data_IF_737765637099
#
_entry.id   IF_737765637099
#
_cell.length_a   1.000
_cell.length_b   1.000
_cell.length_c   1.000
_cell.angle_alpha   90.00
_cell.angle_beta   90.00
_cell.angle_gamma   90.00
#
_symmetry.space_group_name_H-M   'P 1'
#
loop_
_entity.id
_entity.type
_entity.pdbx_description
1 polymer ?
#
# COMPACT_ATOMS: atom_id res chain seq x y z
N UNK A 1 -56.27 7.42 -10.95
CA UNK A 1 -55.34 7.73 -9.96
C UNK A 1 -54.33 8.64 -10.14
N UNK A 2 -53.37 8.79 -9.54
CA UNK A 2 -52.80 10.16 -8.94
C UNK A 2 -51.58 10.20 -9.05
N UNK A 3 -50.92 10.84 -10.28
CA UNK A 3 -49.03 10.85 -10.74
C UNK A 3 -48.72 11.38 -9.14
N UNK A 4 -49.14 11.72 -8.38
CA UNK A 4 -48.39 11.92 -7.21
C UNK A 4 -48.24 11.10 -6.02
N UNK A 5 -48.23 9.79 -6.28
CA UNK A 5 -47.93 8.81 -5.47
C UNK A 5 -46.89 8.00 -6.57
N UNK A 6 -46.51 7.91 -7.13
CA UNK A 6 -45.19 7.57 -7.82
C UNK A 6 -44.05 8.29 -8.12
N UNK A 7 -44.08 9.47 -7.26
CA UNK A 7 -43.04 10.37 -7.32
C UNK A 7 -42.37 10.45 -5.74
N UNK A 8 -43.11 9.98 -4.89
CA UNK A 8 -42.84 9.78 -3.45
C UNK A 8 -42.20 7.83 -3.10
N UNK A 9 -42.70 7.34 -4.16
CA UNK A 9 -41.85 6.21 -4.19
C UNK A 9 -40.51 5.98 -5.00
N UNK A 10 -40.46 6.90 -5.58
CA UNK A 10 -38.89 7.11 -6.27
C UNK A 10 -37.96 7.72 -5.43
N UNK A 11 -38.39 8.56 -4.38
CA UNK A 11 -37.50 9.29 -3.27
C UNK A 11 -37.32 8.38 -2.14
N UNK A 12 -37.92 7.28 -1.77
CA UNK A 12 -38.15 6.72 -0.69
C UNK A 12 -36.70 5.74 -1.31
N UNK A 13 -36.71 5.10 -2.64
CA UNK A 13 -36.19 4.15 -2.92
C UNK A 13 -34.34 4.48 -2.73
N UNK A 14 -34.29 6.18 -3.18
CA UNK A 14 -32.66 6.55 -3.47
C UNK A 14 -31.69 6.89 -1.73
N UNK A 15 -32.87 6.47 -1.01
CA UNK A 15 -32.24 6.88 0.67
C UNK A 15 -31.16 6.01 1.31
N UNK A 16 -31.45 4.37 0.55
CA UNK A 16 -30.52 3.50 1.50
C UNK A 16 -28.85 3.85 0.59
N UNK A 17 -28.92 3.90 -0.92
CA UNK A 17 -27.01 4.26 -1.48
C UNK A 17 -26.35 4.67 -0.37
N UNK A 18 -27.07 5.97 -0.02
CA UNK A 18 -26.33 7.28 0.87
C UNK A 18 -25.10 6.77 1.92
N UNK A 19 -25.86 5.25 2.53
CA UNK A 19 -25.28 5.18 3.72
C UNK A 19 -24.15 4.01 3.61
N UNK A 20 -23.62 3.90 2.64
CA UNK A 20 -22.47 2.51 2.34
C UNK A 20 -21.16 3.17 2.54
N UNK A 21 -20.86 4.67 3.05
CA UNK A 21 -19.76 5.63 3.33
C UNK A 21 -19.31 4.51 4.60
N UNK A 22 -19.33 3.53 4.42
CA UNK A 22 -18.54 3.40 6.44
C UNK A 22 -16.54 4.27 6.35
N UNK A 23 -16.96 5.30 7.08
CA UNK A 23 -16.33 5.91 7.63
C UNK A 23 -15.30 4.60 7.97
N UNK A 24 -14.11 4.48 7.85
CA UNK A 24 -13.20 3.27 8.04
C UNK A 24 -12.55 3.98 9.32
N UNK A 25 -12.74 3.18 10.85
CA UNK A 25 -12.08 4.00 11.50
C UNK A 25 -11.00 4.32 11.75
N UNK A 26 -10.71 5.77 12.46
CA UNK A 26 -9.70 5.80 12.55
C UNK A 26 -8.59 5.50 13.18
N UNK A 27 -8.71 4.49 14.02
CA UNK A 27 -8.07 3.34 14.50
C UNK A 27 -7.02 2.68 14.07
N UNK A 28 -7.24 2.49 12.65
CA UNK A 28 -6.26 1.74 12.00
C UNK A 28 -4.87 3.18 11.45
N UNK A 29 -5.45 4.35 11.49
CA UNK A 29 -4.32 5.14 11.20
C UNK A 29 -3.25 5.25 12.61
N UNK A 30 -3.96 5.13 13.39
CA UNK A 30 -2.96 5.01 15.18
C UNK A 30 -2.54 3.93 15.16
N UNK A 31 -2.68 2.75 14.56
CA UNK A 31 -1.90 1.77 14.60
C UNK A 31 -0.86 1.67 13.95
N UNK A 32 -0.71 2.15 13.09
CA UNK A 32 0.50 2.33 11.91
C UNK A 32 1.36 3.18 12.65
N UNK A 33 1.28 4.21 13.38
CA UNK A 33 2.52 4.67 14.42
C UNK A 33 3.30 4.00 15.21
N UNK A 34 2.32 2.93 15.63
CA UNK A 34 3.21 2.15 16.76
C UNK A 34 4.33 1.17 16.90
N UNK A 35 5.00 1.34 15.53
CA UNK A 35 5.64 0.48 15.25
C UNK A 35 7.33 0.75 14.55
N UNK A 36 7.91 0.39 14.95
CA UNK A 36 9.67 1.12 14.18
C UNK A 36 9.93 -0.34 13.54
N UNK A 37 9.58 -0.35 12.70
CA UNK A 37 10.13 -1.20 10.98
C UNK A 37 11.79 -1.07 11.15
N UNK A 38 11.98 -2.56 11.29
CA UNK A 38 13.77 -2.28 11.43
C UNK A 38 14.09 -3.08 9.68
N UNK A 39 13.42 -3.96 9.72
CA UNK A 39 13.81 -4.66 7.95
C UNK A 39 12.23 -5.26 7.44
N UNK A 40 12.72 -5.67 6.31
CA UNK A 40 11.55 -6.64 5.55
C UNK A 40 12.25 -7.47 4.83
N UNK A 41 11.41 -8.72 5.05
CA UNK A 41 11.20 -9.89 3.78
C UNK A 41 10.33 -10.14 2.94
N UNK A 42 10.47 -10.42 1.27
CA UNK A 42 9.88 -10.59 0.75
C UNK A 42 10.03 -12.06 0.09
N UNK A 43 8.73 -12.63 -0.07
CA UNK A 43 8.87 -14.06 -0.47
C UNK A 43 7.70 -14.07 -1.31
N UNK A 44 7.84 -15.26 -1.94
CA UNK A 44 6.64 -15.08 -3.31
C UNK A 44 6.30 -16.57 -3.24
N UNK A 45 5.56 -17.17 -4.52
CA UNK A 45 4.97 -18.35 -5.01
C UNK A 45 6.08 -18.14 -6.25
N UNK A 46 5.73 -19.66 -6.41
CA UNK A 46 6.89 -20.16 -7.87
C UNK A 46 6.50 -19.51 -8.98
N UNK A 47 5.17 -19.02 -9.42
CA UNK A 47 4.50 -18.48 -10.50
C UNK A 47 5.03 -16.86 -10.49
N UNK A 48 5.29 -16.25 -9.27
CA UNK A 48 5.84 -15.18 -9.25
C UNK A 48 7.04 -14.67 -10.14
N UNK A 49 7.42 -13.42 -10.87
CA UNK A 49 8.37 -13.17 -11.58
C UNK A 49 9.58 -13.14 -10.32
N UNK A 50 10.80 -13.41 -10.09
CA UNK A 50 11.88 -12.92 -9.55
C UNK A 50 11.90 -11.71 -9.26
N UNK A 51 12.55 -11.17 -10.89
CA UNK A 51 12.62 -9.45 -10.87
C UNK A 51 11.59 -8.49 -9.68
N UNK A 52 10.31 -9.31 -9.62
CA UNK A 52 9.37 -8.34 -9.16
C UNK A 52 9.89 -8.22 -7.35
N UNK A 53 9.98 -9.86 -6.89
CA UNK A 53 10.46 -10.27 -5.50
C UNK A 53 11.55 -9.39 -5.05
N UNK A 54 12.80 -9.33 -6.05
CA UNK A 54 13.87 -8.96 -5.41
C UNK A 54 13.38 -7.13 -5.84
N UNK A 55 13.54 -6.27 -6.45
CA UNK A 55 12.82 -5.05 -6.52
C UNK A 55 12.35 -4.53 -5.16
N UNK A 56 10.75 -5.49 -5.15
CA UNK A 56 10.23 -5.13 -3.92
C UNK A 56 10.78 -5.38 -2.49
N UNK A 57 11.60 -6.62 -2.29
CA UNK A 57 12.61 -6.65 -1.50
C UNK A 57 13.45 -5.19 -1.38
N UNK A 58 14.16 -4.76 -2.32
CA UNK A 58 15.12 -3.66 -2.09
C UNK A 58 14.45 -2.68 -1.90
N UNK A 59 13.57 -2.01 -2.64
CA UNK A 59 12.64 -0.74 -2.40
C UNK A 59 12.25 -0.69 -0.92
N UNK A 60 11.33 -1.47 -0.56
CA UNK A 60 11.32 -1.46 0.80
C UNK A 60 12.14 -1.43 2.02
N UNK A 61 13.42 -1.96 1.91
CA UNK A 61 13.87 -2.02 2.20
C UNK A 61 14.76 -0.65 2.67
N UNK A 62 15.16 0.00 1.34
CA UNK A 62 15.52 1.32 1.33
C UNK A 62 14.29 2.29 1.71
N UNK A 63 12.83 1.95 1.79
CA UNK A 63 12.26 3.22 2.25
C UNK A 63 12.21 3.22 3.69
N UNK A 64 12.96 1.81 4.36
CA UNK A 64 12.97 0.95 5.82
C UNK A 64 14.38 2.18 6.21
N UNK A 65 15.49 2.03 5.43
CA UNK A 65 16.84 2.26 5.60
C UNK A 65 16.68 3.95 6.07
N UNK A 66 16.08 4.75 5.02
CA UNK A 66 15.67 5.94 4.76
C UNK A 66 15.04 6.93 5.90
N UNK A 67 14.37 6.06 6.56
CA UNK A 67 12.95 6.46 7.66
C UNK A 67 13.98 7.13 8.94
N UNK A 68 13.84 8.16 9.23
CA UNK A 68 13.97 8.70 10.75
C UNK A 68 12.99 8.56 10.92
N UNK A 69 13.46 8.09 12.77
CA UNK A 69 12.81 7.38 13.72
C UNK A 69 12.94 8.33 14.93
N UNK A 70 11.96 9.29 15.41
CA UNK A 70 12.53 10.25 16.62
C UNK A 70 12.09 9.66 17.51
N UNK A 71 11.24 8.49 17.94
CA UNK A 71 10.61 8.07 19.10
C UNK A 71 10.66 6.39 19.71
N UNK A 72 11.30 6.07 20.54
CA UNK A 72 11.44 4.51 21.13
C UNK A 72 10.04 3.74 20.72
N UNK A 73 9.67 3.20 19.94
CA UNK A 73 9.06 2.28 19.79
C UNK A 73 9.27 0.52 19.45
N UNK A 74 8.26 -0.06 19.72
CA UNK A 74 8.34 -1.52 19.56
C UNK A 74 9.14 -2.05 18.21
N UNK A 75 10.15 -3.02 18.06
CA UNK A 75 10.46 -3.36 17.03
C UNK A 75 10.15 -4.16 16.29
N UNK A 76 10.10 -3.90 14.85
CA UNK A 76 9.08 -5.13 14.10
C UNK A 76 10.06 -4.75 12.50
N UNK A 77 9.35 -6.79 12.44
CA UNK A 77 9.75 -7.24 10.90
C UNK A 77 8.69 -7.11 10.00
N UNK A 78 8.76 -6.62 9.00
CA UNK A 78 7.56 -6.92 7.98
C UNK A 78 7.86 -8.27 7.43
N UNK A 79 7.29 -9.62 6.83
CA UNK A 79 7.00 -10.36 5.94
C UNK A 79 5.92 -9.80 5.15
N UNK A 80 6.40 -9.87 3.91
CA UNK A 80 5.75 -9.46 2.54
C UNK A 80 5.37 -10.89 2.33
N UNK A 81 4.86 -11.47 1.18
CA UNK A 81 4.54 -12.38 0.64
C UNK A 81 3.73 -12.05 -0.65
N UNK A 82 4.08 -12.06 -1.63
CA UNK A 82 3.36 -12.02 -2.72
C UNK A 82 2.48 -13.00 -3.23
N UNK A 83 1.33 -13.37 -2.63
CA UNK A 83 0.59 -14.29 -3.68
C UNK A 83 0.37 -14.60 -4.87
N UNK A 84 -0.04 -13.53 -5.59
CA UNK A 84 -0.93 -14.12 -6.54
C UNK A 84 0.48 -12.60 -7.79
N UNK A 85 0.39 -13.31 -8.90
CA UNK A 85 0.85 -12.48 -9.54
C UNK A 85 -0.07 -12.52 -11.16
N UNK A 86 -0.75 -11.55 -11.92
CA UNK A 86 -1.13 -11.90 -13.25
C UNK A 86 -1.08 -10.68 -14.20
N UNK A 87 -0.28 -11.65 -15.44
CA UNK A 87 -0.03 -10.44 -16.33
C UNK A 87 -1.20 -10.69 -17.40
N UNK A 88 -1.45 -9.39 -17.53
CA UNK A 88 -2.80 -9.35 -19.04
C UNK A 88 -1.94 -8.28 -19.95
N UNK A 89 -1.77 -9.05 -21.23
CA UNK A 89 -1.33 -8.34 -22.28
C UNK A 89 -3.01 -8.11 -23.06
N UNK A 90 -2.13 -6.47 -23.54
CA UNK A 90 -3.36 -5.47 -24.03
C UNK A 90 -3.03 -4.93 -25.58
N UNK A 91 -3.23 -4.61 -26.70
CA UNK A 91 -3.14 -4.63 -27.91
C UNK A 91 -2.04 -3.34 -27.79
N UNK A 92 -1.96 -2.42 -27.10
CA UNK A 92 -1.39 -0.94 -26.87
C UNK A 92 -0.74 -0.91 -25.14
N UNK A 93 0.33 -2.33 -25.00
CA UNK A 93 0.87 -2.50 -23.59
C UNK A 93 0.43 -3.57 -23.15
N UNK A 94 0.44 -3.21 -21.75
CA UNK A 94 0.05 -4.58 -20.69
C UNK A 94 -0.66 -4.01 -19.28
N UNK A 95 -1.07 -4.88 -18.93
CA UNK A 95 -1.45 -4.39 -17.03
C UNK A 95 -0.92 -6.06 -16.53
N UNK A 96 -0.28 -5.47 -15.32
CA UNK A 96 0.47 -6.40 -14.03
C UNK A 96 -0.68 -5.99 -12.82
N UNK A 97 -0.97 -7.39 -12.32
CA UNK A 97 -1.46 -6.93 -10.83
C UNK A 97 -0.70 -8.29 -9.66
N UNK A 98 -0.86 -7.71 -9.03
CA UNK A 98 -0.35 -8.85 -7.95
C UNK A 98 -1.10 -8.38 -6.73
N UNK A 99 -1.42 -9.61 -6.01
CA UNK A 99 -1.79 -9.74 -4.66
C UNK A 99 -0.69 -9.78 -3.17
N UNK A 100 -0.59 -9.23 -2.93
CA UNK A 100 0.50 -9.12 -1.60
C UNK A 100 -0.11 -9.01 -0.18
N UNK A 101 -0.01 -9.94 1.15
CA UNK A 101 -0.29 -10.04 2.22
C UNK A 101 1.56 -9.52 2.64
N UNK A 102 1.46 -8.60 3.67
CA UNK A 102 2.29 -8.15 4.42
C UNK A 102 1.48 -8.48 6.31
N UNK A 103 2.79 -9.04 6.67
CA UNK A 103 2.52 -9.68 8.65
C UNK A 103 3.27 -9.00 8.91
N UNK A 104 3.34 -7.92 10.09
CA UNK A 104 3.91 -7.12 11.51
C UNK A 104 4.60 -7.77 12.08
N UNK A 105 5.73 -8.54 12.05
CA UNK A 105 6.02 -9.14 13.30
C UNK A 105 6.89 -8.98 14.54
N UNK A 106 6.65 -8.47 15.76
CA UNK A 106 7.29 -8.28 16.79
C UNK A 106 8.52 -8.91 17.03
N UNK A 107 9.86 -8.16 16.67
CA UNK A 107 11.14 -8.86 17.42
C UNK A 107 11.26 -9.54 18.34
N UNK A 108 10.97 -8.27 19.23
CA UNK A 108 10.38 -9.18 20.81
C UNK A 108 10.52 -10.47 21.40
N UNK A 109 9.45 -11.20 20.57
CA UNK A 109 8.43 -12.66 21.09
C UNK A 109 8.53 -13.24 19.49
N UNK A 110 8.45 -12.39 18.37
CA UNK A 110 8.01 -13.29 16.62
C UNK A 110 6.71 -13.63 16.92
N UNK A 111 5.82 -12.43 17.40
CA UNK A 111 4.15 -12.24 17.64
C UNK A 111 3.79 -11.95 16.04
N UNK A 112 2.87 -11.84 15.60
CA UNK A 112 2.63 -11.67 14.59
C UNK A 112 1.25 -10.52 15.13
N UNK A 113 1.82 -9.33 15.21
CA UNK A 113 1.21 -8.06 15.77
C UNK A 113 0.13 -6.82 15.03
N UNK A 114 0.24 -7.47 13.47
CA UNK A 114 -0.83 -7.24 12.49
C UNK A 114 -0.38 -7.74 11.02
N UNK A 115 -1.71 -8.10 10.27
CA UNK A 115 -1.57 -8.45 9.04
C UNK A 115 -2.92 -7.73 8.21
N UNK A 116 -2.22 -7.24 6.67
CA UNK A 116 -3.11 -6.70 6.32
C UNK A 116 -3.20 -7.98 4.65
N UNK A 117 -3.81 -7.74 3.98
CA UNK A 117 -3.88 -7.98 2.32
C UNK A 117 -4.22 -6.96 1.32
N UNK A 118 -3.64 -6.96 0.58
CA UNK A 118 -3.92 -5.78 -0.95
C UNK A 118 -3.75 -6.23 -2.22
N UNK A 119 -4.66 -5.70 -3.03
CA UNK A 119 -4.25 -5.87 -4.51
C UNK A 119 -3.79 -4.81 -5.45
N UNK A 120 -2.91 -4.76 -6.35
CA UNK A 120 -2.42 -3.23 -6.56
C UNK A 120 -2.05 -3.61 -8.57
N UNK A 121 -2.34 -3.11 -9.35
CA UNK A 121 -2.08 -3.27 -10.31
C UNK A 121 -1.40 -1.94 -10.81
N UNK A 122 -0.78 -2.35 -12.21
CA UNK A 122 -0.41 -1.32 -12.96
C UNK A 122 -0.20 -1.13 -15.01
N UNK A 123 -0.42 -0.31 -15.17
CA UNK A 123 -0.70 -0.20 -16.66
C UNK A 123 0.08 0.63 -17.11
N UNK A 124 0.77 0.19 -18.25
CA UNK A 124 2.02 0.68 -19.12
C UNK A 124 2.14 0.22 -20.61
N UNK A 125 2.35 1.17 -21.47
CA UNK A 125 2.19 0.90 -22.75
C UNK A 125 3.55 0.13 -23.27
N UNK A 126 4.63 -0.01 -22.28
CA UNK A 126 5.71 -1.03 -22.47
C UNK A 126 6.02 -1.86 -21.11
N UNK A 127 5.98 -3.04 -22.03
CA UNK A 127 6.07 -4.25 -21.77
C UNK A 127 6.65 -4.68 -20.19
N UNK A 128 8.43 -4.42 -20.83
CA UNK A 128 9.39 -4.37 -20.29
C UNK A 128 9.51 -3.47 -18.82
N UNK A 129 9.01 -2.48 -18.79
CA UNK A 129 9.09 -2.14 -17.60
C UNK A 129 7.92 -2.50 -16.29
N UNK A 130 7.03 -3.07 -16.74
CA UNK A 130 5.66 -3.20 -15.98
C UNK A 130 6.13 -3.66 -14.47
N UNK A 131 7.04 -4.81 -14.90
CA UNK A 131 7.19 -5.12 -13.25
C UNK A 131 8.14 -4.37 -12.38
N UNK A 132 8.53 -3.91 -12.84
CA UNK A 132 9.31 -2.54 -12.08
C UNK A 132 8.80 -1.62 -11.45
N UNK A 133 7.27 -1.21 -12.16
CA UNK A 133 6.09 -0.24 -11.87
C UNK A 133 5.26 -0.97 -10.96
N UNK A 134 5.39 -2.45 -10.88
CA UNK A 134 4.23 -2.73 -9.83
C UNK A 134 5.53 -2.90 -8.63
N UNK A 135 6.69 -3.38 -8.97
CA UNK A 135 7.47 -3.34 -7.32
C UNK A 135 7.43 -2.30 -6.75
N UNK A 136 7.85 -0.76 -7.30
CA UNK A 136 7.93 0.38 -7.22
C UNK A 136 6.29 0.77 -6.04
N UNK A 137 5.36 0.52 -7.20
CA UNK A 137 3.61 0.70 -6.72
C UNK A 137 3.36 -0.21 -4.96
N UNK A 138 3.84 -1.42 -5.00
CA UNK A 138 4.07 -2.43 -4.21
C UNK A 138 4.55 -1.69 -3.00
N UNK A 139 5.69 -1.21 -2.71
CA UNK A 139 6.82 -0.78 -2.17
C UNK A 139 6.30 0.50 -1.79
N UNK A 140 5.39 1.74 -2.64
CA UNK A 140 4.97 3.37 -2.24
C UNK A 140 3.54 2.41 -1.33
N UNK A 141 2.56 1.65 -1.38
CA UNK A 141 1.89 1.17 -0.66
C UNK A 141 1.81 0.60 0.39
N UNK A 142 3.26 -0.43 0.76
CA UNK A 142 4.07 -0.45 2.07
C UNK A 142 4.58 0.57 2.73
N UNK A 143 4.97 1.52 2.32
CA UNK A 143 5.85 2.57 2.52
C UNK A 143 4.53 3.72 3.02
N UNK A 144 3.75 3.44 2.35
CA UNK A 144 2.72 4.81 2.97
C UNK A 144 1.81 3.83 4.41
N UNK A 145 1.65 2.85 4.34
CA UNK A 145 0.69 2.16 5.41
C UNK A 145 1.78 2.05 6.66
N UNK A 146 3.12 1.90 6.41
CA UNK A 146 4.10 1.74 7.51
C UNK A 146 4.53 3.08 8.07
N UNK A 147 4.34 4.05 7.65
CA UNK A 147 4.85 5.78 6.98
C UNK A 147 6.50 5.37 7.21
N UNK A 148 6.96 4.76 6.32
CA UNK A 148 8.17 4.82 6.12
C UNK A 148 8.58 5.85 4.77
N UNK A 149 8.08 6.71 5.30
CA UNK A 149 8.33 7.82 4.00
C UNK A 149 9.24 8.83 4.30
N UNK A 150 10.56 8.86 4.56
CA UNK A 150 11.15 9.83 4.24
C UNK A 150 10.47 11.42 4.25
N UNK A 151 10.25 12.14 5.64
CA UNK A 151 9.79 13.58 5.16
C UNK A 151 11.34 13.77 4.49
N UNK A 152 11.11 13.99 3.27
CA UNK A 152 12.78 14.52 2.30
C UNK A 152 12.82 15.46 2.94
N UNK A 153 14.21 16.17 2.71
CA UNK A 153 14.99 17.38 3.23
C UNK A 153 13.57 18.53 2.10
N UNK A 154 13.58 19.35 2.34
CA UNK A 154 12.40 20.44 1.64
C UNK A 154 13.83 20.52 0.22
N UNK A 155 13.14 20.45 -0.56
CA UNK A 155 14.03 20.48 -2.01
C UNK A 155 14.74 21.71 -1.85
N UNK A 156 15.99 21.66 -2.28
CA UNK A 156 17.17 22.73 -2.21
C UNK A 156 16.40 24.30 -2.54
N UNK A 157 15.33 24.22 -2.86
CA UNK A 157 14.49 25.39 -3.03
C UNK A 157 13.66 25.99 -2.04
N UNK A 158 13.15 24.81 -0.92
CA UNK A 158 12.54 25.16 0.43
C UNK A 158 13.34 25.39 1.00
N UNK A 159 14.82 24.59 0.96
CA UNK A 159 15.76 24.84 2.25
C UNK A 159 16.33 26.82 2.23
N UNK A 160 16.27 27.24 0.81
CA UNK A 160 17.08 28.57 0.35
C UNK A 160 15.99 29.48 0.67
N UNK A 161 14.20 29.06 1.07
CA UNK A 161 13.56 29.85 1.25
C UNK A 161 12.82 30.13 2.69
N UNK A 162 13.24 29.69 3.35
CA UNK A 162 13.54 29.02 5.14
C UNK A 162 14.36 29.93 5.63
N UNK A 163 14.59 31.28 5.58
CA UNK A 163 15.47 31.80 5.69
C UNK A 163 14.37 32.80 7.12
N UNK A 164 14.57 33.73 7.86
CA UNK A 164 13.82 33.46 9.46
C UNK A 164 13.34 35.13 9.47
#
# INVERSE_FOLDING_TARGET
MSVRSFAICIVLATLPLLMSFRLQPAAAEREALLYDVRAAFVTAREDVPALLVTETDRLVNDAILTTMRGHVLPRTILAIRVEHHKAVPGLLGGKREATVTVEAVAVANGEAIAEGTFTTSVFSLRSDSLELLLAEKIAARIASEFRLTREGPATLATALFAAP
#
